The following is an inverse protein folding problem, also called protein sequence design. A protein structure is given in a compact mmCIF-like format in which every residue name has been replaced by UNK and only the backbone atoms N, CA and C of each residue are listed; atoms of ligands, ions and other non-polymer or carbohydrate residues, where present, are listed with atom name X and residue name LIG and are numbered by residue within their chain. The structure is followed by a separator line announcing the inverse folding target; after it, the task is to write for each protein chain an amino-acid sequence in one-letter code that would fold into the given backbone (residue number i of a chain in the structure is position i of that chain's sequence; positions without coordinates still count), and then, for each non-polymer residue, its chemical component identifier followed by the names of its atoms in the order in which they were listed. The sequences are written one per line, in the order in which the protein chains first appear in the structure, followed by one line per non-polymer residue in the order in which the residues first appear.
data_IF_611156360660
#
_entry.id   IF_611156360660
#
_cell.length_a   1.000
_cell.length_b   1.000
_cell.length_c   1.000
_cell.angle_alpha   90.00
_cell.angle_beta   90.00
_cell.angle_gamma   90.00
#
_symmetry.space_group_name_H-M   'P 1'
#
loop_
_entity.id
_entity.type
_entity.pdbx_description
1 polymer ?
#
# COMPACT_ATOMS: atom_id res chain seq x y z
N UNK A 1 38.88 32.66 -8.31
CA UNK A 1 38.38 31.60 -8.93
C UNK A 1 37.23 31.36 -7.82
N UNK A 2 35.53 31.68 -7.86
CA UNK A 2 34.55 31.17 -7.21
C UNK A 2 34.21 29.17 -7.29
N UNK A 3 34.76 28.64 -6.70
CA UNK A 3 34.01 27.25 -6.67
C UNK A 3 32.49 27.39 -5.76
N UNK A 4 31.69 27.53 -6.44
CA UNK A 4 30.37 27.46 -6.09
C UNK A 4 29.94 26.35 -5.57
N UNK A 5 30.25 25.56 -4.44
CA UNK A 5 29.63 24.27 -4.13
C UNK A 5 28.26 24.14 -3.87
N UNK A 6 27.19 23.81 -5.50
CA UNK A 6 25.91 23.80 -5.63
C UNK A 6 25.76 22.84 -4.41
N UNK A 7 24.81 23.66 -3.35
CA UNK A 7 24.17 21.82 -2.49
C UNK A 7 23.54 21.24 -2.97
N UNK A 8 23.52 20.14 -2.71
CA UNK A 8 22.77 18.70 -3.14
C UNK A 8 21.53 19.18 -3.38
N UNK A 9 21.20 18.18 -4.92
CA UNK A 9 19.93 18.25 -5.67
C UNK A 9 19.25 17.63 -4.11
N UNK A 10 17.79 18.81 -3.35
CA UNK A 10 17.29 18.09 -2.60
C UNK A 10 16.53 16.88 -2.72
N UNK A 11 16.60 15.78 -1.78
CA UNK A 11 15.80 14.69 -2.04
C UNK A 11 14.93 14.50 -2.17
N UNK A 12 14.25 14.30 -3.34
CA UNK A 12 12.92 13.93 -4.04
C UNK A 12 12.42 13.04 -3.66
N UNK A 13 11.54 12.79 -2.04
CA UNK A 13 11.26 11.39 -1.38
C UNK A 13 10.07 11.55 -2.53
N UNK A 14 10.01 10.22 -2.81
CA UNK A 14 9.05 9.33 -4.05
C UNK A 14 8.85 8.18 -3.06
N UNK A 15 6.89 8.21 -3.73
CA UNK A 15 6.74 6.70 -3.16
C UNK A 15 5.70 6.23 -4.02
N UNK A 16 5.66 4.99 -3.73
CA UNK A 16 4.09 4.32 -4.45
C UNK A 16 3.85 3.26 -3.40
N UNK A 17 2.75 2.57 -3.59
CA UNK A 17 1.91 1.76 -3.10
C UNK A 17 2.08 0.26 -3.81
N UNK A 18 2.52 -0.77 -3.09
CA UNK A 18 2.14 -1.97 -3.93
C UNK A 18 1.26 -2.87 -3.17
N UNK A 19 0.22 -3.34 -4.36
CA UNK A 19 -0.73 -4.05 -3.51
C UNK A 19 -0.75 -5.69 -3.87
N UNK A 20 -0.87 -6.43 -2.64
CA UNK A 20 -0.23 -8.07 -3.32
C UNK A 20 -1.86 -8.70 -2.42
N UNK A 21 -2.88 -8.76 -3.91
CA UNK A 21 -3.86 -10.26 -3.60
C UNK A 21 -3.10 -11.39 -3.57
N UNK A 22 -3.71 -12.20 -2.25
CA UNK A 22 -2.71 -13.43 -1.03
C UNK A 22 -3.81 -14.20 -0.81
N UNK A 23 -3.66 -15.37 -1.56
CA UNK A 23 -4.65 -16.47 -0.83
C UNK A 23 -3.41 -17.78 -0.21
N UNK A 24 -4.30 -18.17 0.98
CA UNK A 24 -3.35 -18.99 2.12
C UNK A 24 -1.92 -17.07 2.66
N UNK A 25 -1.10 -18.03 1.59
CA UNK A 25 0.36 -17.27 2.12
C UNK A 25 1.11 -16.87 0.84
N UNK A 26 0.06 -17.15 -0.50
CA UNK A 26 0.70 -17.03 -1.49
C UNK A 26 -0.14 -15.84 -2.22
N UNK A 27 1.16 -15.08 -3.01
CA UNK A 27 1.07 -13.83 -4.08
C UNK A 27 0.17 -14.27 -4.95
N UNK A 28 -0.88 -13.91 -5.15
CA UNK A 28 -2.00 -14.96 -6.62
C UNK A 28 -1.87 -13.77 -7.64
N UNK A 29 -1.65 -12.22 -7.38
CA UNK A 29 -1.67 -11.18 -7.83
C UNK A 29 -1.47 -9.59 -7.20
N UNK A 30 -0.54 -9.03 -7.84
CA UNK A 30 0.46 -7.84 -7.83
C UNK A 30 -0.53 -7.01 -8.49
N UNK A 31 -0.86 -5.91 -7.86
CA UNK A 31 -0.46 -4.05 -8.99
C UNK A 31 0.25 -3.11 -7.68
N UNK A 32 0.60 -2.55 -8.71
CA UNK A 32 1.20 -1.15 -7.86
C UNK A 32 0.38 0.44 -8.53
N UNK A 33 0.78 1.56 -7.49
CA UNK A 33 0.63 2.54 -8.14
C UNK A 33 1.89 2.99 -9.09
N UNK A 34 1.17 3.95 -9.75
CA UNK A 34 2.79 5.13 -9.81
C UNK A 34 2.99 5.46 -8.92
N UNK A 35 4.58 6.06 -9.30
CA UNK A 35 5.38 6.77 -8.13
C UNK A 35 4.81 8.33 -7.81
N UNK A 36 4.96 8.51 -6.87
CA UNK A 36 3.82 9.85 -6.74
C UNK A 36 5.03 10.49 -5.56
N UNK A 37 5.21 12.41 -5.50
CA UNK A 37 6.56 12.65 -4.69
C UNK A 37 5.56 13.27 -3.19
N UNK A 38 6.56 13.29 -2.43
CA UNK A 38 6.00 13.69 -1.23
C UNK A 38 6.08 15.52 -0.55
N UNK A 39 5.08 15.45 -0.55
CA UNK A 39 4.92 17.05 -0.34
C UNK A 39 5.64 17.34 1.14
N UNK A 40 5.40 18.76 1.56
CA UNK A 40 6.42 19.27 2.37
C UNK A 40 6.28 18.88 3.79
N UNK A 41 4.95 18.12 4.01
CA UNK A 41 4.10 17.73 5.40
C UNK A 41 4.88 16.33 5.53
N UNK A 42 5.40 15.73 4.57
CA UNK A 42 5.63 14.19 4.52
C UNK A 42 4.23 13.54 4.39
N UNK A 43 3.49 13.94 3.40
CA UNK A 43 2.14 13.42 2.98
C UNK A 43 2.62 12.39 1.27
N UNK A 44 1.77 11.89 1.36
CA UNK A 44 1.23 11.16 0.08
C UNK A 44 0.23 10.94 -0.59
N UNK A 45 -0.51 11.40 -1.89
CA UNK A 45 -1.62 11.27 -1.67
C UNK A 45 -1.96 10.14 -3.45
N UNK A 46 -2.69 8.95 -3.07
CA UNK A 46 -2.50 8.02 -4.28
C UNK A 46 -4.00 8.15 -4.25
N UNK A 47 -4.75 8.22 -5.90
CA UNK A 47 -5.93 8.27 -6.25
C UNK A 47 -6.46 6.90 -7.06
N UNK A 48 -5.30 6.04 -7.53
CA UNK A 48 -5.71 5.01 -8.07
C UNK A 48 -6.38 3.69 -7.58
N UNK A 49 -7.75 3.29 -8.20
CA UNK A 49 -8.37 1.99 -8.30
C UNK A 49 -7.51 0.74 -8.87
N UNK A 50 -7.92 -0.30 -7.71
CA UNK A 50 -7.44 -1.46 -8.17
C UNK A 50 -9.09 -2.65 -7.96
N UNK A 51 -8.85 -3.55 -8.97
CA UNK A 51 -9.87 -4.47 -9.18
C UNK A 51 -9.29 -5.87 -8.89
N UNK A 52 -10.07 -6.47 -8.20
CA UNK A 52 -9.69 -8.13 -7.88
C UNK A 52 -11.02 -8.63 -7.98
N UNK A 53 -11.25 -9.89 -8.59
CA UNK A 53 -11.98 -11.14 -8.64
C UNK A 53 -11.85 -11.88 -7.16
N UNK A 54 -12.43 -11.82 -6.47
CA UNK A 54 -12.95 -12.70 -5.10
C UNK A 54 -14.09 -13.65 -5.50
N UNK A 55 -14.31 -14.77 -5.23
CA UNK A 55 -15.41 -15.74 -5.37
C UNK A 55 -16.20 -15.98 -3.58
N UNK A 56 -16.93 -15.89 -3.11
CA UNK A 56 -17.83 -16.56 -1.63
C UNK A 56 -16.24 -17.61 -1.29
N UNK A 57 -16.19 -18.86 -1.96
CA UNK A 57 -15.52 -19.87 -1.30
C UNK A 57 -13.92 -19.25 -1.07
N UNK A 58 -13.55 -18.05 -1.56
CA UNK A 58 -11.95 -17.83 -1.20
C UNK A 58 -11.91 -16.81 0.03
N UNK A 59 -13.06 -15.97 0.34
CA UNK A 59 -12.88 -15.23 1.28
C UNK A 59 -12.37 -15.45 2.33
N UNK A 60 -12.41 -16.27 3.17
CA UNK A 60 -11.73 -16.85 3.87
C UNK A 60 -9.96 -17.19 4.03
N UNK A 61 -9.78 -17.55 3.20
CA UNK A 61 -8.41 -17.89 2.20
C UNK A 61 -7.59 -16.55 1.88
N UNK A 62 -8.79 -15.59 1.79
CA UNK A 62 -8.07 -14.05 0.75
C UNK A 62 -7.50 -13.31 2.13
N UNK A 63 -6.10 -12.24 1.42
CA UNK A 63 -5.51 -11.22 2.04
C UNK A 63 -5.34 -10.27 0.85
N UNK A 64 -5.67 -8.79 1.60
CA UNK A 64 -5.05 -7.72 0.68
C UNK A 64 -3.97 -7.26 1.40
N UNK A 65 -2.80 -7.19 1.10
CA UNK A 65 -1.38 -6.33 1.59
C UNK A 65 -1.21 -5.22 0.66
N UNK A 66 -1.25 -4.28 1.19
CA UNK A 66 -0.84 -2.70 0.98
C UNK A 66 0.53 -2.86 1.80
N UNK A 67 1.76 -2.25 0.28
CA UNK A 67 3.00 -2.24 0.94
C UNK A 67 3.13 -1.01 0.53
N UNK A 68 3.27 -0.02 1.47
CA UNK A 68 4.26 1.39 1.13
C UNK A 68 6.18 1.28 0.73
N UNK A 69 6.12 2.07 -0.33
CA UNK A 69 7.56 1.57 -0.92
C UNK A 69 7.76 3.23 -0.46
N UNK A 70 9.36 3.70 -0.18
CA UNK A 70 9.90 4.92 -0.43
C UNK A 70 10.55 4.53 -1.76
N UNK A 71 10.61 5.04 -2.65
CA UNK A 71 11.49 4.96 -4.59
C UNK A 71 13.02 5.55 -4.24
N UNK A 72 14.10 4.87 -4.33
CA UNK A 72 14.76 5.78 -4.35
C UNK A 72 15.25 5.56 -6.03
N UNK A 73 15.59 7.21 -6.10
CA UNK A 73 15.88 7.09 -7.83
C UNK A 73 17.62 6.73 -7.97
N UNK A 74 18.06 5.94 -8.99
CA UNK A 74 19.01 5.40 -9.34
C UNK A 74 19.10 4.21 -9.04
N UNK A 75 20.11 3.67 -8.77
CA UNK A 75 20.81 2.30 -8.49
C UNK A 75 20.30 1.13 -7.08
N UNK A 76 20.29 2.25 -6.29
CA UNK A 76 19.45 1.91 -5.04
C UNK A 76 17.91 1.16 -4.93
N UNK A 77 18.00 0.29 -3.89
CA UNK A 77 16.99 -0.61 -3.83
C UNK A 77 15.53 0.77 -2.76
N UNK A 78 14.48 -0.20 -3.41
CA UNK A 78 13.20 0.43 -2.60
C UNK A 78 13.24 0.28 -1.34
N UNK A 79 13.34 1.02 -0.27
CA UNK A 79 12.78 0.76 1.21
C UNK A 79 10.94 1.15 1.13
N UNK A 80 11.18 -0.67 2.15
CA UNK A 80 9.60 -0.51 2.30
C UNK A 80 9.71 0.27 3.42
N UNK A 81 8.57 1.09 3.54
CA UNK A 81 8.17 2.34 4.75
C UNK A 81 7.28 1.22 6.15
N UNK A 82 6.65 0.36 5.37
CA UNK A 82 5.27 -0.15 5.98
C UNK A 82 4.82 -0.67 5.30
N UNK A 83 3.47 -1.78 5.97
CA UNK A 83 2.17 -2.27 5.36
C UNK A 83 1.19 -2.44 6.39
N UNK A 84 0.14 -2.33 5.66
CA UNK A 84 -0.99 -3.11 6.10
C UNK A 84 -1.92 -4.24 5.80
N UNK A 85 -2.52 -4.76 6.34
CA UNK A 85 -2.73 -5.93 5.90
C UNK A 85 -4.62 -5.95 6.22
N UNK A 86 -5.45 -5.92 5.20
CA UNK A 86 -7.27 -6.33 4.97
C UNK A 86 -7.32 -8.36 4.48
N UNK A 87 -8.25 -8.73 5.72
CA UNK A 87 -8.21 -10.15 4.97
C UNK A 87 -9.36 -10.94 6.11
N UNK A 88 -9.59 -11.81 6.02
CA UNK A 88 -10.12 -12.90 7.10
C UNK A 88 -9.31 -12.66 8.18
N UNK A 89 -10.66 -13.23 9.17
CA UNK A 89 -9.57 -13.51 10.84
C UNK A 89 -8.75 -14.26 10.87
N UNK A 90 -8.57 -15.02 9.41
CA UNK A 90 -6.51 -15.75 9.45
C UNK A 90 -5.52 -14.72 9.50
N UNK A 91 -5.81 -13.32 8.76
CA UNK A 91 -4.70 -12.68 8.31
C UNK A 91 -5.23 -10.98 9.24
N UNK A 92 -5.89 -10.70 9.90
CA UNK A 92 -6.15 -9.30 10.11
C UNK A 92 -6.64 -9.66 11.47
N UNK A 93 -6.48 -8.22 12.02
CA UNK A 93 -7.14 -7.99 13.17
C UNK A 93 -7.36 -7.01 13.42
N UNK A 94 -8.78 -6.44 15.16
CA UNK A 94 -9.16 -5.04 14.79
C UNK A 94 -10.01 -4.22 13.94
N UNK A 95 -9.62 -3.23 13.64
CA UNK A 95 -9.97 -2.41 12.58
C UNK A 95 -9.89 -2.64 10.86
N UNK A 96 -8.70 -3.30 10.51
CA UNK A 96 -8.46 -3.92 9.56
C UNK A 96 -9.67 -5.74 9.14
N UNK A 97 -9.43 -5.76 10.38
CA UNK A 97 -11.01 -7.29 10.26
C UNK A 97 -11.70 -6.79 9.91
N UNK A 98 -12.24 -5.65 10.63
CA UNK A 98 -13.55 -4.78 10.86
C UNK A 98 -14.13 -4.20 9.97
N UNK A 99 -12.85 -3.41 8.74
CA UNK A 99 -13.39 -3.48 7.34
C UNK A 99 -13.62 -3.88 6.75
N UNK A 100 -12.74 -5.28 6.62
CA UNK A 100 -12.52 -6.66 5.50
C UNK A 100 -14.07 -7.31 5.84
N UNK A 101 -14.54 -7.74 7.10
CA UNK A 101 -15.86 -8.18 7.07
C UNK A 101 -16.73 -6.99 6.80
N UNK A 102 -16.75 -5.81 7.21
CA UNK A 102 -18.00 -4.57 6.51
C UNK A 102 -18.05 -4.87 4.98
N UNK A 103 -16.58 -4.73 4.43
CA UNK A 103 -16.78 -4.41 3.03
C UNK A 103 -17.66 -5.87 2.12
N UNK A 104 -17.51 -7.05 2.65
CA UNK A 104 -17.45 -8.29 2.17
C UNK A 104 -19.23 -8.67 2.24
N UNK A 105 -19.56 -7.66 3.66
CA UNK A 105 -21.00 -8.04 3.86
C UNK A 105 -21.91 -7.22 3.25
N UNK A 106 -21.53 -6.08 2.58
CA UNK A 106 -21.97 -4.66 2.03
C UNK A 106 -21.31 -4.45 0.68
N UNK A 107 -21.23 -5.13 -0.47
CA UNK A 107 -20.60 -5.27 -1.60
C UNK A 107 -20.97 -4.09 -2.79
N UNK A 108 -21.87 -3.42 -2.33
CA UNK A 108 -22.66 -2.48 -3.01
C UNK A 108 -22.58 -1.17 -2.64
N UNK A 109 -21.32 -1.28 -1.43
CA UNK A 109 -21.05 0.24 -0.50
C UNK A 109 -19.67 0.55 -0.60
N UNK A 110 -19.23 1.42 -0.29
CA UNK A 110 -18.18 1.80 -0.09
C UNK A 110 -17.59 1.98 1.22
N UNK A 111 -16.49 1.33 1.92
CA UNK A 111 -16.00 1.62 3.03
C UNK A 111 -14.64 2.33 2.41
N UNK A 112 -14.32 3.54 3.49
CA UNK A 112 -13.45 4.18 3.58
C UNK A 112 -12.89 4.18 5.04
N UNK A 113 -11.60 4.23 5.66
CA UNK A 113 -10.93 3.77 6.95
C UNK A 113 -9.70 3.88 6.87
N UNK A 114 -9.02 4.84 8.13
CA UNK A 114 -7.44 4.80 8.24
C UNK A 114 -7.20 3.75 8.85
N UNK A 115 -5.67 3.10 8.07
CA UNK A 115 -4.89 2.20 8.75
C UNK A 115 -3.48 2.75 9.06
N UNK A 116 -2.81 1.64 10.58
CA UNK A 116 -1.53 2.31 11.00
C UNK A 116 -0.27 1.46 9.80
N UNK A 117 0.12 1.62 9.54
CA UNK A 117 1.34 0.81 8.83
C UNK A 117 2.47 0.48 9.86
N UNK A 118 2.23 -0.85 9.78
CA UNK A 118 3.39 -2.06 10.72
C UNK A 118 4.54 -1.93 9.70
N UNK A 119 5.76 -2.05 10.29
CA UNK A 119 6.70 -2.72 9.82
C UNK A 119 6.73 -4.70 9.65
#
# INVERSE_FOLDING_TARGET
FKTSNKYNTGDKHEAYVRLTLNQHYRVVKEKRTGVAKTSRDNTVTFTEGFNFKLTPAQVDITSLAFHVFESTSGYGRDKLIGKCVLGSYMFARGKALIQWNTAIANPMEQSQQWHVLSE
#
